data_IF_564611874144
#
_entry.id   IF_564611874144
#
_cell.length_a   1.000
_cell.length_b   1.000
_cell.length_c   1.000
_cell.angle_alpha   90.00
_cell.angle_beta   90.00
_cell.angle_gamma   90.00
#
_symmetry.space_group_name_H-M   'P 1'
#
loop_
_entity.id
_entity.type
_entity.pdbx_description
1 polymer ?
#
# COMPACT_ATOMS: atom_id res chain seq x y z
N UNK A 1 -12.75 -6.66 -10.08
CA UNK A 1 -11.44 -6.71 -10.91
C UNK A 1 -9.97 -6.12 -10.14
N UNK A 2 -8.92 -6.85 -10.18
CA UNK A 2 -7.87 -6.22 -9.94
C UNK A 2 -6.77 -5.63 -10.86
N UNK A 3 -6.59 -4.46 -10.52
CA UNK A 3 -5.71 -3.25 -10.73
C UNK A 3 -4.92 -2.87 -9.96
N UNK A 4 -3.52 -2.80 -10.23
CA UNK A 4 -2.14 -2.19 -9.95
C UNK A 4 -2.19 -0.59 -9.94
N UNK A 5 -2.00 0.11 -9.02
CA UNK A 5 -2.12 1.45 -8.86
C UNK A 5 -0.83 2.15 -9.19
N UNK A 6 0.13 1.50 -8.34
CA UNK A 6 1.45 2.06 -8.05
C UNK A 6 2.58 0.93 -7.67
N UNK A 7 3.43 0.57 -8.07
CA UNK A 7 4.74 -0.14 -7.68
C UNK A 7 6.02 0.88 -6.90
N UNK A 8 6.47 0.46 -5.92
CA UNK A 8 7.05 1.38 -5.23
C UNK A 8 8.53 0.53 -4.71
N UNK A 9 9.57 0.85 -5.53
CA UNK A 9 10.65 -0.45 -4.84
C UNK A 9 11.03 -0.28 -3.46
N UNK A 10 11.34 -1.01 -2.52
CA UNK A 10 11.12 -1.23 -0.89
C UNK A 10 13.12 -1.07 -1.47
N UNK A 11 13.45 -2.41 -1.64
CA UNK A 11 14.89 -2.95 -1.73
C UNK A 11 15.18 -3.71 -2.77
N UNK A 12 16.68 -3.93 -3.13
CA UNK A 12 17.14 -5.05 -4.38
C UNK A 12 15.51 -5.78 -4.97
N UNK A 13 15.54 -6.84 -3.50
CA UNK A 13 14.71 -7.84 -3.60
C UNK A 13 12.57 -7.77 -3.66
N UNK A 14 12.27 -6.18 -2.91
CA UNK A 14 11.43 -6.46 -2.68
C UNK A 14 10.60 -4.84 -3.42
N UNK A 15 8.68 -4.85 -3.68
CA UNK A 15 8.46 -3.22 -3.85
C UNK A 15 7.02 -3.75 -2.99
N UNK A 16 6.69 -2.31 -2.73
CA UNK A 16 5.53 -2.11 -2.43
C UNK A 16 4.29 -1.62 -3.60
N UNK A 17 3.07 -2.83 -3.77
CA UNK A 17 2.62 -2.61 -4.52
C UNK A 17 1.09 -1.72 -3.54
N UNK A 18 0.55 -0.70 -4.74
CA UNK A 18 -0.91 -0.32 -4.14
C UNK A 18 -1.95 -0.79 -5.23
N UNK A 19 -2.98 -1.28 -4.65
CA UNK A 19 -3.79 -2.38 -5.54
C UNK A 19 -5.00 -1.84 -4.98
N UNK A 20 -5.89 -2.23 -6.12
CA UNK A 20 -7.26 -1.98 -6.04
C UNK A 20 -7.92 -3.38 -6.50
N UNK A 21 -9.29 -3.79 -5.76
CA UNK A 21 -8.93 -5.29 -5.79
C UNK A 21 -10.97 -5.57 -5.99
N UNK A 22 -11.65 -6.39 -5.81
CA UNK A 22 -12.49 -6.84 -5.05
C UNK A 22 -12.82 -8.15 -4.67
N UNK A 23 -13.57 -8.54 -3.52
CA UNK A 23 -13.55 -9.63 -3.13
C UNK A 23 -15.07 -9.72 -2.62
N UNK A 24 -15.94 -10.77 -3.03
CA UNK A 24 -17.34 -11.24 -2.33
C UNK A 24 -18.05 -9.88 -2.10
N UNK A 25 -18.04 -8.96 -3.46
CA UNK A 25 -18.79 -8.11 -3.74
C UNK A 25 -18.42 -6.64 -2.69
N UNK A 26 -17.04 -6.95 -2.16
CA UNK A 26 -16.50 -6.09 -1.54
C UNK A 26 -15.28 -5.51 -2.15
N UNK A 27 -15.65 -3.64 -2.36
CA UNK A 27 -14.17 -3.24 -2.90
C UNK A 27 -13.51 -3.11 -2.03
N UNK A 28 -11.76 -3.32 -2.29
CA UNK A 28 -10.80 -3.55 -1.42
C UNK A 28 -9.39 -2.80 -2.17
N UNK A 29 -8.71 -2.29 -1.31
CA UNK A 29 -7.83 -1.34 -1.71
C UNK A 29 -6.84 -1.94 -1.06
N UNK A 30 -5.39 -2.40 -1.36
CA UNK A 30 -4.10 -3.16 -0.85
C UNK A 30 -3.02 -2.20 -0.71
N UNK A 31 -2.60 -2.02 0.09
CA UNK A 31 -0.82 -1.69 0.13
C UNK A 31 -0.09 -2.95 0.86
N UNK A 32 0.54 -3.63 -0.04
CA UNK A 32 1.01 -5.14 0.67
C UNK A 32 3.24 -4.66 -0.21
N UNK A 33 3.87 -6.08 0.38
CA UNK A 33 5.25 -6.07 -0.19
C UNK A 33 4.91 -6.96 -0.95
N UNK A 34 5.36 -7.16 -2.19
CA UNK A 34 6.05 -8.38 -2.85
C UNK A 34 7.33 -8.62 -3.76
N UNK A 35 7.47 -9.66 -3.11
CA UNK A 35 8.94 -10.71 -3.87
C UNK A 35 8.93 -9.91 -5.74
N UNK A 36 10.53 -9.28 -6.07
CA UNK A 36 9.96 -9.17 -7.60
C UNK A 36 10.59 -10.18 -7.88
N UNK A 37 11.01 -11.52 -7.41
CA UNK A 37 11.60 -12.51 -8.16
C UNK A 37 10.71 -13.73 -8.76
N UNK A 38 9.63 -13.32 -7.44
CA UNK A 38 8.49 -14.53 -8.01
C UNK A 38 7.14 -13.93 -8.43
N UNK A 39 7.40 -12.43 -8.34
CA UNK A 39 5.85 -11.87 -8.02
C UNK A 39 4.62 -12.10 -7.39
N UNK A 40 5.23 -12.35 -6.43
CA UNK A 40 4.46 -13.16 -4.89
C UNK A 40 3.76 -11.92 -4.28
N UNK A 41 2.93 -11.97 -3.72
CA UNK A 41 2.65 -11.47 -2.38
C UNK A 41 2.97 -11.80 -1.68
N UNK A 42 3.60 -10.97 -0.29
CA UNK A 42 4.05 -11.56 0.98
C UNK A 42 2.95 -11.24 2.24
N UNK A 43 3.01 -11.88 3.06
CA UNK A 43 1.70 -11.58 4.22
C UNK A 43 2.20 -10.08 4.63
N UNK A 44 3.11 -9.16 4.40
CA UNK A 44 3.15 -8.03 4.80
C UNK A 44 2.27 -7.26 3.97
N UNK A 45 1.46 -6.88 4.59
CA UNK A 45 0.77 -5.67 4.38
C UNK A 45 -0.68 -5.92 4.75
N UNK A 46 -1.75 -4.87 3.96
CA UNK A 46 -2.81 -4.86 5.05
C UNK A 46 -3.93 -4.22 3.55
N UNK A 47 -5.21 -5.39 3.42
CA UNK A 47 -5.93 -5.10 3.01
C UNK A 47 -7.37 -4.53 3.43
N UNK A 48 -7.84 -3.29 2.55
CA UNK A 48 -8.83 -2.95 3.72
C UNK A 48 -10.19 -2.33 2.58
N UNK A 49 -11.63 -1.88 3.04
CA UNK A 49 -12.33 -1.51 2.37
C UNK A 49 -11.67 -0.46 1.73
N UNK A 50 -11.97 0.55 0.28
CA UNK A 50 -12.25 1.37 -0.16
C UNK A 50 -12.40 2.59 0.60
N UNK A 51 -13.69 2.29 0.96
CA UNK A 51 -13.89 3.43 2.09
C UNK A 51 -13.13 4.23 3.19
N UNK A 52 -12.06 3.23 3.62
CA UNK A 52 -11.17 3.77 4.50
C UNK A 52 -9.90 4.54 3.61
N UNK A 53 -9.82 4.77 2.55
CA UNK A 53 -8.97 5.26 1.92
C UNK A 53 -8.86 6.64 2.18
N UNK A 54 -9.65 7.67 2.44
CA UNK A 54 -9.81 8.73 2.52
C UNK A 54 -8.90 9.46 4.44
N UNK A 55 -9.52 8.40 5.21
CA UNK A 55 -9.12 8.25 6.56
C UNK A 55 -7.27 7.87 6.57
N UNK A 56 -6.65 7.11 5.80
CA UNK A 56 -5.47 6.70 5.55
C UNK A 56 -4.73 7.45 5.13
N UNK A 57 -5.26 8.10 4.00
CA UNK A 57 -4.53 9.26 3.24
C UNK A 57 -4.49 10.66 4.16
N UNK A 58 -5.47 10.81 4.72
CA UNK A 58 -5.34 11.79 5.90
C UNK A 58 -3.70 11.46 7.13
N UNK A 59 -4.30 10.26 7.35
CA UNK A 59 -3.10 9.89 8.77
C UNK A 59 -1.76 9.88 8.13
N UNK A 60 -1.58 9.46 6.58
CA UNK A 60 -0.30 9.25 6.47
C UNK A 60 0.46 10.86 6.08
N UNK A 61 -0.76 11.86 5.64
CA UNK A 61 -0.04 12.93 5.59
C UNK A 61 0.21 13.71 6.90
N UNK A 62 -0.76 13.37 7.77
CA UNK A 62 0.02 13.52 9.42
C UNK A 62 1.41 12.98 9.43
N UNK A 63 1.94 11.61 9.05
CA UNK A 63 3.10 11.12 9.16
C UNK A 63 3.86 11.87 8.49
N UNK A 64 3.51 12.43 7.57
CA UNK A 64 4.70 12.55 6.67
C UNK A 64 5.39 13.98 7.13
N UNK A 65 4.35 15.05 7.54
CA UNK A 65 4.37 16.36 7.68
C UNK A 65 5.49 15.89 9.37
N UNK A 66 5.27 15.28 10.39
CA UNK A 66 5.80 14.66 11.40
C UNK A 66 7.07 14.30 10.96
N UNK A 67 7.26 13.67 10.20
CA UNK A 67 8.34 12.93 10.22
C UNK A 67 9.66 13.74 8.93
N UNK A 68 9.08 14.89 8.00
CA UNK A 68 9.93 16.11 7.86
C UNK A 68 10.47 17.22 8.82
N UNK A 69 9.49 16.83 10.15
CA UNK A 69 9.63 17.78 11.10
C UNK A 69 10.59 17.84 12.26
N UNK A 70 10.55 16.12 12.32
CA UNK A 70 11.95 14.95 12.82
C UNK A 70 12.55 15.17 11.90
N UNK A 71 13.32 15.18 11.08
CA UNK A 71 14.71 15.06 9.99
C UNK A 71 14.13 13.72 9.43
N UNK A 72 13.57 12.85 9.64
CA UNK A 72 13.71 11.50 9.11
C UNK A 72 13.48 11.70 7.36
N UNK A 73 12.80 12.53 6.77
CA UNK A 73 13.29 12.94 5.03
C UNK A 73 13.09 14.24 5.39
#
# INVERSE_FOLDING_TARGET
MKQVIATIPKNASEVVKVELTEFNGHDLVGIRVWTKDTDRPTQKGVTVAVAMLPAILAALATAEAEARTAGLI
#
